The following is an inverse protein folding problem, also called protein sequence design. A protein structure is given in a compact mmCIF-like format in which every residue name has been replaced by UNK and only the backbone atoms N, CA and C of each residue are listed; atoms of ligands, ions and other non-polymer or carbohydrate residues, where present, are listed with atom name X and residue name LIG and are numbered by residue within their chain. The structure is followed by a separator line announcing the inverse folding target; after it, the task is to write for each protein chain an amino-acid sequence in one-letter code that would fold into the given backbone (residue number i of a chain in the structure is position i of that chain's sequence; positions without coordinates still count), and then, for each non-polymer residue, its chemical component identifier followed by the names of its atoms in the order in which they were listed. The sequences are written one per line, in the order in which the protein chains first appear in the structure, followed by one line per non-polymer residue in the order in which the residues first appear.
data_IF_803041299693
#
_entry.id   IF_803041299693
#
_cell.length_a   1.000
_cell.length_b   1.000
_cell.length_c   1.000
_cell.angle_alpha   90.00
_cell.angle_beta   90.00
_cell.angle_gamma   90.00
#
_symmetry.space_group_name_H-M   'P 1'
#
loop_
_entity.id
_entity.type
_entity.pdbx_description
1 polymer ?
#
# COMPACT_ATOMS: atom_id res chain seq x y z
N UNK A 1 -6.76 10.81 1.11
CA UNK A 1 -7.81 9.18 1.26
C UNK A 1 -6.86 8.36 1.78
N UNK A 2 -6.68 8.44 3.39
CA UNK A 2 -5.54 8.22 4.10
C UNK A 2 -5.88 6.64 4.56
N UNK A 3 -5.00 5.72 4.79
CA UNK A 3 -4.92 4.49 5.37
C UNK A 3 -6.00 3.40 4.49
N UNK A 4 -6.05 3.67 2.98
CA UNK A 4 -6.79 2.72 2.61
C UNK A 4 -6.11 1.63 2.48
N UNK A 5 -4.52 1.03 2.16
CA UNK A 5 -4.05 0.02 2.43
C UNK A 5 -4.39 -0.91 3.69
N UNK A 6 -4.19 -0.49 5.04
CA UNK A 6 -5.35 -0.27 6.08
C UNK A 6 -6.41 -1.36 6.11
N UNK A 7 -7.35 -0.71 5.21
CA UNK A 7 -8.71 -1.11 5.36
C UNK A 7 -8.71 -2.44 4.05
N UNK A 8 -7.22 -1.90 3.21
CA UNK A 8 -7.29 -3.45 2.49
C UNK A 8 -6.81 -4.89 3.11
N UNK A 9 -6.06 -4.15 3.86
CA UNK A 9 -5.27 -5.81 4.63
C UNK A 9 -6.47 -5.72 5.35
N UNK A 10 -6.96 -5.47 6.08
CA UNK A 10 -8.00 -5.69 7.04
C UNK A 10 -9.16 -6.34 6.66
N UNK A 11 -9.49 -6.09 5.01
CA UNK A 11 -10.53 -6.91 4.06
C UNK A 11 -9.98 -8.24 4.04
N UNK A 12 -8.84 -8.31 3.38
CA UNK A 12 -8.21 -9.63 3.47
C UNK A 12 -7.67 -10.45 4.02
N UNK A 13 -7.72 -10.15 5.33
CA UNK A 13 -7.52 -10.56 6.52
C UNK A 13 -8.79 -11.46 7.05
N UNK A 14 -9.91 -10.64 7.20
CA UNK A 14 -11.47 -11.30 7.29
C UNK A 14 -11.51 -12.21 5.78
N UNK A 15 -11.09 -12.68 5.11
CA UNK A 15 -11.52 -12.99 3.94
C UNK A 15 -11.43 -14.64 4.04
N UNK A 16 -12.45 -15.97 4.02
CA UNK A 16 -12.48 -16.92 3.89
C UNK A 16 -11.30 -17.91 2.96
N UNK A 17 -10.66 -17.08 2.64
CA UNK A 17 -9.71 -17.72 1.39
C UNK A 17 -8.36 -17.10 1.78
N UNK A 18 -8.39 -16.96 3.49
CA UNK A 18 -6.74 -16.69 4.14
C UNK A 18 -6.28 -17.84 4.56
N UNK A 19 -5.08 -18.16 4.65
CA UNK A 19 -4.37 -19.40 4.82
C UNK A 19 -2.90 -18.72 5.47
N UNK A 20 -2.56 -19.16 6.86
CA UNK A 20 -1.51 -18.91 7.45
C UNK A 20 0.14 -20.06 6.63
N UNK A 21 -1.07 -21.38 6.34
CA UNK A 21 -0.05 -22.39 5.92
C UNK A 21 0.83 -21.39 4.25
N UNK A 22 1.76 -21.37 4.08
CA UNK A 22 2.39 -20.76 3.19
C UNK A 22 2.00 -21.75 1.96
N UNK A 23 2.47 -22.88 2.00
CA UNK A 23 2.21 -24.18 0.75
C UNK A 23 1.14 -24.45 0.43
N UNK A 24 -0.24 -23.62 1.06
CA UNK A 24 -1.21 -23.52 0.48
C UNK A 24 -1.72 -22.32 -0.52
N UNK A 25 -1.32 -21.69 0.21
CA UNK A 25 -0.66 -20.31 -0.71
C UNK A 25 -0.84 -19.97 -1.75
N UNK A 26 -1.45 -19.60 -2.31
CA UNK A 26 -1.76 -18.97 -4.07
C UNK A 26 -0.86 -17.71 -4.36
N UNK A 27 -1.06 -16.82 -3.46
CA UNK A 27 -0.52 -15.60 -3.39
C UNK A 27 -0.09 -15.16 -2.06
N UNK A 28 0.90 -13.90 -1.89
CA UNK A 28 1.36 -14.09 -0.83
C UNK A 28 1.26 -12.26 -0.21
N UNK A 29 0.67 -11.75 0.44
CA UNK A 29 0.40 -9.65 0.65
C UNK A 29 1.25 -9.76 1.23
N UNK A 30 1.73 -8.77 0.72
CA UNK A 30 3.26 -7.67 1.11
C UNK A 30 2.17 -6.41 1.88
N UNK A 31 1.72 -5.76 2.70
CA UNK A 31 1.48 -4.89 3.06
C UNK A 31 2.32 -3.76 3.63
N UNK A 32 2.06 -2.56 2.70
CA UNK A 32 3.68 -1.60 2.95
C UNK A 32 2.22 -0.35 3.79
N UNK A 33 2.38 -0.04 5.35
CA UNK A 33 2.10 0.91 5.91
C UNK A 33 2.97 1.94 6.42
N UNK A 34 4.22 1.76 5.29
CA UNK A 34 5.62 2.93 5.70
C UNK A 34 4.61 4.31 5.10
N UNK A 35 3.87 4.38 4.56
CA UNK A 35 2.66 6.15 3.90
C UNK A 35 2.15 6.28 5.72
N UNK A 36 1.35 5.51 5.66
CA UNK A 36 0.92 5.69 7.41
C UNK A 36 1.57 6.07 8.13
N UNK A 37 3.40 5.36 8.83
CA UNK A 37 4.20 5.62 8.96
C UNK A 37 4.93 7.43 8.95
N UNK A 38 4.92 7.56 7.65
CA UNK A 38 5.48 8.74 7.24
C UNK A 38 4.33 10.22 7.58
N UNK A 39 2.85 10.14 7.64
CA UNK A 39 2.10 10.90 7.72
C UNK A 39 1.57 10.51 9.23
N UNK A 40 1.46 9.70 9.78
CA UNK A 40 1.33 9.50 10.81
C UNK A 40 2.41 9.64 12.27
N UNK A 41 3.59 9.69 11.58
CA UNK A 41 4.59 9.79 12.61
C UNK A 41 4.57 10.95 13.49
N UNK A 42 4.21 11.00 14.89
CA UNK A 42 4.57 12.47 15.49
C UNK A 42 5.90 12.39 15.87
N UNK A 43 6.06 13.45 16.34
CA UNK A 43 7.83 14.02 16.81
C UNK A 43 7.73 12.63 17.76
N UNK A 44 9.47 12.30 17.95
CA UNK A 44 9.63 10.99 19.42
C UNK A 44 8.83 10.74 20.55
N UNK A 45 7.86 11.67 20.21
CA UNK A 45 7.49 11.86 22.04
C UNK A 45 5.76 11.11 21.83
N UNK A 46 5.53 10.99 20.65
CA UNK A 46 4.22 10.51 20.90
C UNK A 46 3.53 8.65 19.73
N UNK A 47 3.14 7.84 20.69
CA UNK A 47 2.98 6.66 20.31
C UNK A 47 1.49 6.40 20.25
N UNK A 48 1.83 5.87 19.11
CA UNK A 48 0.62 4.94 18.26
C UNK A 48 -0.69 5.18 17.28
N UNK A 49 -1.15 4.90 16.35
CA UNK A 49 -2.22 5.35 15.66
C UNK A 49 -3.24 3.88 15.80
N UNK A 50 -4.19 3.23 15.96
CA UNK A 50 -4.90 2.25 15.65
C UNK A 50 -6.35 3.55 15.96
N UNK A 51 -7.63 3.85 15.13
CA UNK A 51 -8.49 4.76 15.22
C UNK A 51 -9.44 4.15 16.05
N UNK A 52 -10.14 4.97 17.43
CA UNK A 52 -11.04 4.70 17.85
C UNK A 52 -12.10 5.44 17.29
N UNK A 53 -13.67 5.32 17.83
CA UNK A 53 -14.49 6.17 17.20
C UNK A 53 -14.70 7.41 17.82
N UNK A 54 -14.75 9.02 17.44
CA UNK A 54 -15.04 10.07 18.28
C UNK A 54 -13.51 11.00 18.42
N UNK A 55 -12.75 10.58 17.20
CA UNK A 55 -11.41 11.59 17.27
C UNK A 55 -10.52 12.65 16.57
N UNK A 56 -11.56 13.57 17.30
CA UNK A 56 -11.45 14.84 16.27
C UNK A 56 -9.37 15.08 15.92
N UNK A 57 -9.26 14.34 17.22
CA UNK A 57 -7.22 14.41 16.90
C UNK A 57 -6.96 13.95 15.44
N UNK A 58 -7.32 13.32 14.72
CA UNK A 58 -6.56 12.59 13.07
C UNK A 58 -6.80 13.78 12.51
N UNK A 59 -7.85 14.86 12.43
CA UNK A 59 -7.76 16.11 12.36
C UNK A 59 -6.61 17.10 12.32
N UNK A 60 -5.50 17.40 13.84
CA UNK A 60 -4.49 17.61 13.84
C UNK A 60 -3.31 17.61 13.05
N UNK A 61 -3.16 16.41 13.51
CA UNK A 61 -1.86 15.61 13.09
C UNK A 61 -1.42 15.94 11.50
N UNK A 62 -2.80 16.41 10.48
CA UNK A 62 -2.86 16.71 9.66
C UNK A 62 -2.05 18.09 8.90
N UNK A 63 -2.37 18.93 9.92
CA UNK A 63 -1.95 19.86 9.66
C UNK A 63 -0.42 19.98 9.96
N UNK A 64 0.16 20.93 9.06
CA UNK A 64 1.25 21.37 9.03
C UNK A 64 2.20 20.41 8.20
N UNK A 65 1.91 19.30 7.30
CA UNK A 65 2.73 18.32 6.67
C UNK A 65 3.96 18.38 6.06
N UNK A 66 4.06 19.90 5.45
CA UNK A 66 5.23 20.35 4.82
C UNK A 66 6.16 20.33 5.62
N UNK A 67 6.04 20.21 7.24
CA UNK A 67 7.33 20.64 8.04
C UNK A 67 7.70 19.39 8.55
N UNK A 68 6.93 17.98 8.37
CA UNK A 68 6.96 16.47 8.87
C UNK A 68 8.26 16.02 8.20
N UNK A 69 9.82 16.02 8.91
CA UNK A 69 11.28 15.65 8.24
C UNK A 69 10.61 13.65 7.86
N UNK A 70 11.30 13.68 6.41
CA UNK A 70 10.67 12.47 6.03
C UNK A 70 12.02 11.62 5.65
N UNK A 71 13.27 11.37 6.32
CA UNK A 71 14.16 10.27 6.24
C UNK A 71 13.89 8.93 5.19
N UNK A 72 13.27 9.96 3.69
CA UNK A 72 13.53 8.83 2.59
C UNK A 72 14.58 7.79 1.66
N UNK A 73 16.05 8.94 2.51
CA UNK A 73 17.26 8.57 2.28
C UNK A 73 17.49 6.82 2.67
N UNK A 74 16.45 6.43 3.71
CA UNK A 74 16.55 4.94 3.90
C UNK A 74 15.58 3.81 3.57
N UNK A 75 14.58 4.56 2.84
CA UNK A 75 13.54 4.28 2.88
C UNK A 75 14.08 2.68 1.74
N UNK A 76 14.34 3.10 0.99
CA UNK A 76 15.18 1.89 -0.12
C UNK A 76 15.96 0.82 0.73
N UNK A 77 17.03 1.58 1.14
CA UNK A 77 17.73 -0.27 2.31
C UNK A 77 16.87 -0.70 2.73
N UNK A 78 15.89 -0.06 3.39
CA UNK A 78 14.90 -0.65 4.26
C UNK A 78 14.13 -1.79 3.57
N UNK A 79 13.71 -1.66 2.28
CA UNK A 79 12.63 -2.60 1.53
C UNK A 79 13.33 -3.76 1.30
N UNK A 80 14.91 -3.23 1.05
CA UNK A 80 15.79 -4.57 0.22
C UNK A 80 16.10 -5.45 1.06
N UNK A 81 16.31 -4.61 2.54
CA UNK A 81 16.42 -6.00 3.79
C UNK A 81 14.98 -6.69 3.75
N UNK A 82 13.97 -6.31 3.59
CA UNK A 82 12.46 -6.57 4.46
C UNK A 82 12.43 -7.72 3.31
N UNK A 83 12.66 -7.39 1.56
CA UNK A 83 12.38 -9.02 0.34
C UNK A 83 13.11 -9.90 1.21
N UNK A 84 14.36 -9.75 1.50
CA UNK A 84 15.24 -11.14 2.20
C UNK A 84 14.53 -11.92 3.75
N UNK A 85 13.56 -11.06 3.75
CA UNK A 85 12.95 -12.06 4.87
C UNK A 85 11.21 -12.26 4.76
N UNK A 86 10.90 -12.18 3.47
CA UNK A 86 9.66 -12.41 2.84
C UNK A 86 9.67 -13.91 2.54
N UNK A 87 8.86 -14.30 3.08
CA UNK A 87 8.61 -16.12 3.00
C UNK A 87 8.22 -16.65 1.59
N UNK A 88 9.03 -17.54 0.85
CA UNK A 88 9.05 -17.93 -0.44
C UNK A 88 9.07 -16.51 -1.30
N UNK A 89 9.93 -15.50 -1.05
CA UNK A 89 10.18 -14.69 -2.00
C UNK A 89 11.09 -15.20 -3.58
N UNK A 90 12.54 -15.70 -3.09
CA UNK A 90 13.41 -15.92 -3.67
C UNK A 90 12.64 -16.89 -4.78
N UNK A 91 11.86 -17.94 -4.57
CA UNK A 91 11.66 -18.70 -5.64
C UNK A 91 11.18 -18.40 -6.57
N UNK A 92 10.46 -17.54 -6.89
CA UNK A 92 9.41 -16.99 -7.56
C UNK A 92 9.82 -15.62 -8.17
N UNK A 93 10.83 -15.30 -7.91
CA UNK A 93 10.90 -13.68 -7.62
C UNK A 93 10.09 -12.66 -7.98
N UNK A 94 9.13 -13.25 -6.70
CA UNK A 94 7.79 -12.04 -6.25
C UNK A 94 6.79 -12.24 -7.02
N UNK A 95 6.86 -12.87 -8.22
CA UNK A 95 5.53 -13.00 -8.88
C UNK A 95 4.19 -13.44 -8.34
N UNK A 96 3.93 -14.41 -7.32
CA UNK A 96 3.12 -14.68 -6.30
C UNK A 96 2.91 -13.40 -5.27
N UNK A 97 3.83 -12.21 -4.73
CA UNK A 97 3.72 -11.84 -3.71
C UNK A 97 2.98 -10.15 -4.65
N UNK A 98 1.74 -10.07 -3.82
CA UNK A 98 1.05 -8.77 -4.35
C UNK A 98 1.15 -7.93 -3.08
N UNK A 99 2.19 -6.56 -3.14
CA UNK A 99 2.62 -5.22 -2.69
C UNK A 99 1.57 -4.31 -2.99
N UNK A 100 0.90 -4.01 -1.46
CA UNK A 100 -0.25 -3.20 -1.54
C UNK A 100 0.97 -1.57 -1.05
N UNK A 101 0.67 -0.33 -1.88
CA UNK A 101 1.23 0.64 -1.73
C UNK A 101 0.20 1.69 -1.78
N UNK A 102 0.29 2.61 -0.69
CA UNK A 102 -0.48 3.87 -0.99
C UNK A 102 0.43 4.92 -1.61
N UNK A 103 -0.11 4.91 -3.63
CA UNK A 103 0.46 5.91 -4.10
C UNK A 103 -0.72 7.37 -3.47
N UNK A 104 -0.02 8.08 -2.92
CA UNK A 104 -1.22 9.78 -3.09
C UNK A 104 -0.33 11.41 -3.30
N UNK A 105 0.33 10.24 -4.70
CA UNK A 105 0.52 11.48 -5.59
C UNK A 105 1.85 12.44 -5.53
N UNK A 106 1.54 13.06 -4.09
CA UNK A 106 2.28 14.54 -3.88
C UNK A 106 3.10 14.20 -2.83
N UNK A 107 2.84 13.06 -2.03
CA UNK A 107 3.58 13.59 -0.38
C UNK A 107 4.31 12.15 -0.27
N UNK A 108 3.71 11.31 -0.41
CA UNK A 108 4.64 9.83 -0.53
C UNK A 108 4.35 8.96 -1.60
N UNK A 109 4.89 9.00 -2.70
CA UNK A 109 4.91 8.44 -4.00
C UNK A 109 6.17 7.14 -4.01
N UNK A 110 5.52 6.09 -4.17
CA UNK A 110 6.56 4.78 -4.16
C UNK A 110 7.65 4.90 -5.22
N UNK A 111 7.91 5.80 -5.94
CA UNK A 111 9.42 5.78 -6.85
C UNK A 111 9.93 6.47 -5.75
N UNK A 112 9.73 7.46 -4.37
CA UNK A 112 10.44 8.25 -3.61
C UNK A 112 10.91 7.64 -2.51
N UNK A 113 9.80 6.37 -2.19
CA UNK A 113 10.38 5.65 -0.88
C UNK A 113 10.83 3.86 -1.05
N UNK A 114 11.05 3.24 -2.68
CA UNK A 114 11.66 2.90 -2.80
C UNK A 114 12.09 2.64 -4.42
N UNK A 115 12.84 3.97 -4.61
CA UNK A 115 13.24 3.97 -6.06
C UNK A 115 14.02 2.79 -7.14
N UNK A 116 14.67 1.93 -5.81
CA UNK A 116 15.00 0.93 -6.79
C UNK A 116 14.64 -0.33 -7.06
N UNK A 117 13.00 -0.16 -7.15
CA UNK A 117 12.11 -1.51 -6.94
C UNK A 117 12.17 -2.19 -8.33
N UNK A 118 12.31 -1.83 -9.48
CA UNK A 118 12.30 -2.41 -10.55
C UNK A 118 13.54 -3.67 -10.47
N UNK A 119 14.46 -3.69 -9.77
CA UNK A 119 16.12 -4.33 -10.21
C UNK A 119 15.38 -5.37 -8.95
N UNK A 120 13.95 -5.58 -7.77
CA UNK A 120 14.71 -6.10 -6.90
C UNK A 120 13.04 -6.69 -6.90
N UNK A 121 11.88 -6.21 -7.32
CA UNK A 121 10.37 -6.57 -7.37
C UNK A 121 10.11 -6.63 -8.95
N UNK A 122 10.45 -6.73 -9.74
CA UNK A 122 10.02 -6.26 -11.05
C UNK A 122 8.76 -7.11 -11.39
N UNK A 123 9.04 -8.20 -11.32
CA UNK A 123 7.41 -9.17 -11.40
C UNK A 123 6.68 -9.54 -10.46
N UNK A 124 6.63 -8.65 -9.86
CA UNK A 124 5.30 -8.83 -8.68
C UNK A 124 4.34 -7.91 -8.61
N UNK A 125 3.04 -8.42 -8.09
CA UNK A 125 1.54 -8.11 -8.24
C UNK A 125 1.82 -6.46 -7.62
N UNK A 126 1.65 -5.12 -8.17
CA UNK A 126 1.42 -4.27 -7.23
C UNK A 126 -0.08 -3.47 -7.60
N UNK A 127 -0.33 -3.39 -6.30
CA UNK A 127 -1.67 -3.22 -5.87
C UNK A 127 -1.16 -1.76 -5.19
N UNK A 128 -2.16 -0.55 -6.08
CA UNK A 128 -1.95 0.58 -5.86
C UNK A 128 -2.89 1.69 -5.54
N UNK A 129 -3.52 2.24 -4.80
CA UNK A 129 -4.48 3.05 -4.77
C UNK A 129 -4.52 4.69 -5.50
N UNK A 130 -5.14 5.37 -5.89
CA UNK A 130 -5.47 6.53 -6.60
C UNK A 130 -4.82 6.55 -8.18
N UNK A 131 -4.86 4.92 -8.29
CA UNK A 131 -4.44 4.99 -9.96
C UNK A 131 -2.75 5.88 -10.33
N UNK A 132 -2.06 6.69 -9.47
CA UNK A 132 -1.03 7.36 -9.39
C UNK A 132 -0.01 5.97 -10.09
N UNK A 133 0.46 6.17 -10.99
CA UNK A 133 1.53 4.93 -11.36
C UNK A 133 3.05 5.52 -10.96
N UNK A 134 3.95 4.80 -10.60
CA UNK A 134 5.00 5.12 -10.05
C UNK A 134 5.89 5.77 -10.85
N UNK A 135 6.16 7.28 -10.66
CA UNK A 135 6.25 8.07 -12.12
C UNK A 135 7.51 7.90 -13.09
N UNK A 136 7.40 7.05 -13.47
CA UNK A 136 8.31 6.00 -14.91
C UNK A 136 8.01 6.05 -16.15
N UNK A 137 6.59 6.47 -16.49
CA UNK A 137 5.56 6.62 -17.18
C UNK A 137 5.15 5.14 -17.75
N UNK A 138 4.85 4.91 -18.96
CA UNK A 138 3.48 3.52 -19.55
C UNK A 138 4.01 2.25 -18.79
N UNK A 139 5.52 2.27 -18.31
CA UNK A 139 6.33 0.65 -18.46
C UNK A 139 6.06 0.55 -16.98
N UNK A 140 5.64 1.19 -16.46
CA UNK A 140 6.09 1.04 -14.62
C UNK A 140 4.80 0.14 -14.00
N UNK A 141 3.40 0.06 -14.57
CA UNK A 141 1.84 -0.39 -14.33
C UNK A 141 1.91 -1.23 -15.57
N UNK A 142 1.33 -2.76 -15.51
CA UNK A 142 1.53 -3.64 -16.29
C UNK A 142 0.02 -3.97 -16.02
N UNK A 143 -1.20 -3.29 -17.08
CA UNK A 143 -2.69 -3.34 -16.73
C UNK A 143 -3.31 -4.77 -16.97
N UNK A 144 -1.98 -6.13 -17.29
CA UNK A 144 -2.06 -7.58 -17.18
C UNK A 144 -1.92 -8.41 -16.08
N UNK A 145 -0.94 -7.43 -14.74
CA UNK A 145 -0.64 -7.99 -13.36
C UNK A 145 -1.08 -7.07 -12.70
N UNK A 146 -1.03 -5.77 -12.72
CA UNK A 146 -0.83 -4.99 -11.44
C UNK A 146 -2.56 -4.64 -11.58
N UNK A 147 -2.69 -4.09 -10.32
CA UNK A 147 -4.19 -3.92 -9.53
C UNK A 147 -4.52 -1.95 -9.29
N UNK A 148 -5.29 -1.76 -9.72
CA UNK A 148 -5.64 -0.03 -9.43
C UNK A 148 -6.77 -0.05 -8.35
N UNK A 149 -6.84 0.59 -7.15
CA UNK A 149 -7.97 0.77 -6.44
C UNK A 149 -8.19 2.21 -6.90
N UNK A 150 -9.72 2.71 -7.16
CA UNK A 150 -9.66 4.31 -7.19
C UNK A 150 -10.01 4.36 -6.37
N UNK A 151 -9.61 5.96 -5.98
CA UNK A 151 -9.81 7.01 -5.28
C UNK A 151 -10.73 8.06 -5.63
N UNK A 152 -10.96 9.07 -4.54
CA UNK A 152 -11.56 10.33 -4.92
C UNK A 152 -12.82 9.71 -5.57
N UNK A 153 -13.67 8.45 -5.64
CA UNK A 153 -15.34 8.17 -5.76
C UNK A 153 -16.16 9.24 -5.24
N UNK A 154 -16.50 9.66 -6.05
CA UNK A 154 -17.99 10.65 -5.48
C UNK A 154 -19.36 9.57 -5.43
N UNK A 155 -20.56 9.97 -4.49
CA UNK A 155 -21.57 8.80 -4.37
C UNK A 155 -22.08 8.40 -5.36
N UNK A 156 -21.82 8.72 -6.70
CA UNK A 156 -22.90 8.46 -8.34
C UNK A 156 -21.87 7.45 -8.48
N UNK A 157 -20.69 7.98 -8.86
CA UNK A 157 -19.65 6.94 -9.62
C UNK A 157 -19.54 5.20 -8.52
N UNK A 158 -19.85 5.80 -7.17
CA UNK A 158 -19.22 4.28 -6.34
C UNK A 158 -21.03 3.59 -6.39
N UNK A 159 -22.08 4.59 -6.59
CA UNK A 159 -23.18 3.42 -7.02
C UNK A 159 -23.47 2.44 -8.32
N UNK A 160 -22.27 3.22 -9.62
CA UNK A 160 -22.27 2.58 -10.63
C UNK A 160 -21.29 1.48 -10.53
N UNK A 161 -20.38 1.46 -9.95
CA UNK A 161 -19.41 0.52 -9.73
C UNK A 161 -20.14 -0.31 -9.10
N UNK A 162 -20.85 -0.23 -8.15
CA UNK A 162 -21.58 -1.16 -7.07
C UNK A 162 -22.73 -2.04 -8.43
N UNK A 163 -23.29 -1.54 -8.89
CA UNK A 163 -24.53 -1.44 -10.12
C UNK A 163 -24.00 -2.90 -10.97
N UNK A 164 -22.79 -2.58 -11.26
CA UNK A 164 -21.76 -3.37 -12.41
C UNK A 164 -21.42 -4.77 -11.29
N UNK A 165 -20.62 -4.52 -10.76
CA UNK A 165 -19.76 -5.77 -9.87
C UNK A 165 -20.50 -6.78 -9.13
N UNK A 166 -20.18 -7.50 -8.93
CA UNK A 166 -20.66 -8.55 -7.80
C UNK A 166 -20.17 -8.13 -6.83
N UNK A 167 -21.02 -8.55 -5.51
CA UNK A 167 -20.57 -8.36 -4.18
C UNK A 167 -19.23 -9.64 -3.88
N UNK A 168 -18.52 -9.08 -3.43
CA UNK A 168 -17.19 -9.56 -2.72
C UNK A 168 -18.15 -10.74 -1.55
N UNK A 169 -17.71 -11.88 -2.13
CA UNK A 169 -18.27 -13.19 -0.90
C UNK A 169 -17.40 -13.20 0.60
#
# INVERSE_FOLDING_TARGET
QWGVEVLLHRYFAASACRTTDPDEADLFLVPDYRACHLHLAPTYLHKGLTRIEGDDYHSSIIWNHKDKYRDAAKADELFKSLLGRLDHFGGRRGMDHIFIFSDQGFIVNFTHTFPSWRDHIPHSILMTTEAFTPGCGPSCFSPWKDIVIPGHLDWERLQTIRSHNRPTR
#
